data_IF_437971570473
#
_entry.id   IF_437971570473
#
_cell.length_a   1.000
_cell.length_b   1.000
_cell.length_c   1.000
_cell.angle_alpha   90.00
_cell.angle_beta   90.00
_cell.angle_gamma   90.00
#
_symmetry.space_group_name_H-M   'P 1'
#
loop_
_entity.id
_entity.type
_entity.pdbx_description
1 polymer ?
#
# COMPACT_ATOMS: atom_id res chain seq x y z
N UNK A 1 -23.59 13.25 -25.99
CA UNK A 1 -23.79 11.99 -26.39
C UNK A 1 -21.80 11.69 -26.44
N UNK A 2 -21.73 12.59 -27.53
CA UNK A 2 -20.17 12.60 -27.35
C UNK A 2 -19.23 12.50 -26.10
N UNK A 3 -19.54 13.40 -24.81
CA UNK A 3 -19.17 13.86 -23.75
C UNK A 3 -19.29 12.98 -23.37
N UNK A 4 -20.07 11.42 -22.82
CA UNK A 4 -20.43 10.61 -22.41
C UNK A 4 -19.23 9.69 -22.74
N UNK A 5 -19.02 9.46 -23.93
CA UNK A 5 -18.19 8.18 -24.17
C UNK A 5 -16.15 8.98 -23.77
N UNK A 6 -16.03 9.99 -23.77
CA UNK A 6 -14.57 10.54 -23.84
C UNK A 6 -14.79 10.50 -21.80
N UNK A 7 -15.73 10.43 -21.55
CA UNK A 7 -15.86 10.57 -19.62
C UNK A 7 -15.58 8.98 -19.21
N UNK A 8 -16.42 7.96 -19.79
CA UNK A 8 -16.29 6.80 -19.81
C UNK A 8 -14.80 6.00 -20.18
N UNK A 9 -14.35 6.40 -21.05
CA UNK A 9 -12.83 6.01 -21.59
C UNK A 9 -11.88 6.70 -20.42
N UNK A 10 -12.25 8.22 -20.00
CA UNK A 10 -11.40 8.69 -18.84
C UNK A 10 -11.33 7.69 -17.67
N UNK A 11 -12.35 7.04 -17.52
CA UNK A 11 -13.02 6.69 -16.09
C UNK A 11 -12.08 5.34 -16.18
N UNK A 12 -12.11 4.39 -17.25
CA UNK A 12 -11.39 3.28 -17.41
C UNK A 12 -9.51 3.46 -17.66
N UNK A 13 -9.27 4.18 -18.19
CA UNK A 13 -7.77 4.68 -17.92
C UNK A 13 -7.31 4.90 -16.64
N UNK A 14 -8.28 6.12 -15.76
CA UNK A 14 -8.22 6.20 -14.39
C UNK A 14 -8.08 5.19 -13.46
N UNK A 15 -9.06 3.94 -13.84
CA UNK A 15 -9.26 2.58 -13.01
C UNK A 15 -7.88 1.58 -12.95
N UNK A 16 -7.51 1.83 -14.70
CA UNK A 16 -6.38 0.90 -15.23
C UNK A 16 -4.65 1.68 -14.43
N UNK A 17 -5.04 3.00 -14.48
CA UNK A 17 -3.33 3.53 -14.19
C UNK A 17 -3.52 3.24 -12.20
N UNK A 18 -4.87 3.40 -11.57
CA UNK A 18 -4.72 2.88 -10.22
C UNK A 18 -4.20 1.15 -9.99
N UNK A 19 -4.88 0.41 -10.87
CA UNK A 19 -5.22 -0.68 -10.72
C UNK A 19 -3.20 -0.99 -11.30
N UNK A 20 -2.87 -0.68 -11.91
CA UNK A 20 -1.20 -1.12 -12.20
C UNK A 20 -0.30 -0.02 -11.64
N UNK A 21 -0.65 0.59 -11.24
CA UNK A 21 0.21 1.47 -10.25
C UNK A 21 0.23 1.09 -8.60
N UNK A 22 -1.14 0.68 -8.13
CA UNK A 22 -1.09 -0.44 -6.86
C UNK A 22 -0.41 -1.45 -7.19
N UNK A 23 -0.85 -2.40 -8.02
CA UNK A 23 0.06 -3.36 -8.40
C UNK A 23 1.58 -2.97 -8.36
N UNK A 24 1.76 -2.54 -9.21
CA UNK A 24 3.43 -1.85 -9.08
C UNK A 24 4.04 -1.75 -7.54
N UNK A 25 3.12 -0.93 -6.79
CA UNK A 25 3.40 -0.44 -5.52
C UNK A 25 3.84 -1.52 -4.52
N UNK A 26 2.84 -2.57 -4.73
CA UNK A 26 2.82 -3.84 -3.79
C UNK A 26 3.77 -4.72 -4.29
N UNK A 27 3.98 -5.09 -5.42
CA UNK A 27 5.32 -5.85 -6.02
C UNK A 27 6.63 -5.22 -5.79
N UNK A 28 6.91 -3.82 -5.72
CA UNK A 28 7.80 -3.08 -5.13
C UNK A 28 8.21 -3.40 -3.27
N UNK A 29 6.99 -3.43 -2.56
CA UNK A 29 6.69 -3.63 -1.26
C UNK A 29 7.00 -4.87 -1.36
N UNK A 30 6.30 -6.03 -1.88
CA UNK A 30 6.90 -7.39 -1.55
C UNK A 30 8.31 -7.55 -1.50
N UNK A 31 9.20 -7.04 -2.71
CA UNK A 31 10.38 -7.89 -3.23
C UNK A 31 11.53 -6.71 -2.25
N UNK A 32 11.08 -5.06 -1.35
CA UNK A 32 12.28 -4.49 -1.14
C UNK A 32 11.91 -3.83 -0.33
N UNK A 33 12.77 -4.29 1.13
CA UNK A 33 12.93 -3.50 2.20
C UNK A 33 13.32 -2.05 2.16
N UNK A 34 14.02 -1.83 1.38
CA UNK A 34 14.00 -0.31 1.36
C UNK A 34 13.42 0.57 0.76
N UNK A 35 12.33 -0.22 0.19
CA UNK A 35 11.34 0.86 -0.71
C UNK A 35 10.41 0.95 0.39
N UNK A 36 10.30 0.11 1.25
CA UNK A 36 9.18 -0.12 2.31
C UNK A 36 9.64 1.21 3.03
N UNK A 37 11.05 1.34 3.74
CA UNK A 37 11.65 2.13 4.42
C UNK A 37 11.60 3.65 3.88
N UNK A 38 11.53 3.48 2.51
CA UNK A 38 11.09 5.00 1.69
C UNK A 38 9.72 5.18 1.97
N UNK A 39 8.55 4.07 1.87
CA UNK A 39 7.36 4.89 2.09
C UNK A 39 7.00 4.95 3.60
N UNK A 40 8.02 4.06 4.76
CA UNK A 40 7.80 4.11 6.27
C UNK A 40 8.11 6.15 6.27
N UNK A 41 8.82 6.69 5.54
CA UNK A 41 9.85 7.88 6.09
C UNK A 41 8.59 9.26 5.36
N UNK A 42 7.79 8.69 4.21
CA UNK A 42 6.71 9.34 3.45
C UNK A 42 5.74 9.27 4.14
N UNK A 43 4.69 7.94 3.81
CA UNK A 43 3.64 7.88 5.03
C UNK A 43 3.38 6.79 5.28
N UNK A 44 4.09 6.69 6.51
CA UNK A 44 3.62 5.20 7.36
C UNK A 44 2.54 4.60 6.96
N UNK A 45 1.51 5.20 7.28
CA UNK A 45 -0.12 4.56 6.84
C UNK A 45 -0.43 3.89 5.53
N UNK A 46 0.31 4.42 4.36
CA UNK A 46 0.43 3.32 3.35
C UNK A 46 1.25 1.98 3.33
N UNK A 47 2.25 2.07 4.47
CA UNK A 47 3.07 1.19 4.64
C UNK A 47 2.31 0.18 5.63
N UNK A 48 1.63 0.44 6.47
CA UNK A 48 0.43 0.31 7.60
C UNK A 48 -0.62 -0.95 6.93
N UNK A 49 -0.94 -0.15 5.70
CA UNK A 49 -2.20 -1.05 4.90
C UNK A 49 -1.20 -2.06 4.19
N UNK A 50 -0.23 -2.38 3.62
CA UNK A 50 0.65 -3.01 3.39
C UNK A 50 1.03 -4.42 4.21
N UNK A 51 1.64 -4.05 5.73
CA UNK A 51 1.42 -4.82 6.76
C UNK A 51 0.34 -5.41 7.33
N UNK A 52 -0.82 -5.22 7.57
CA UNK A 52 -2.15 -5.30 7.90
C UNK A 52 -2.56 -6.50 6.61
N UNK A 53 -2.15 -6.32 4.98
CA UNK A 53 -2.70 -7.11 4.29
C UNK A 53 -2.06 -8.57 4.08
N UNK A 54 -0.89 -8.08 4.72
CA UNK A 54 0.36 -9.68 5.02
C UNK A 54 0.17 -10.15 5.74
N UNK A 55 -0.32 -9.57 6.74
CA UNK A 55 -0.68 -10.11 8.35
C UNK A 55 -1.84 -10.92 7.76
N UNK A 56 -2.88 -10.29 7.34
CA UNK A 56 -4.22 -11.17 6.91
C UNK A 56 -4.07 -12.19 5.70
N UNK A 57 -2.77 -12.34 4.77
CA UNK A 57 -3.37 -12.64 3.60
C UNK A 57 -1.80 -13.58 3.36
N UNK A 58 -0.91 -12.99 3.98
CA UNK A 58 0.56 -13.56 3.89
C UNK A 58 1.23 -14.24 4.76
N UNK A 59 2.96 -13.61 5.00
CA UNK A 59 3.12 -14.08 5.96
C UNK A 59 3.39 -14.02 7.37
N UNK A 60 2.61 -12.05 7.25
CA UNK A 60 2.61 -11.90 8.55
C UNK A 60 3.88 -10.99 9.46
N UNK A 61 5.28 -11.57 9.03
CA UNK A 61 5.92 -11.52 9.31
C UNK A 61 6.79 -10.09 9.29
N UNK A 62 6.42 -9.56 7.54
CA UNK A 62 6.86 -8.58 7.23
C UNK A 62 7.22 -6.96 8.00
N UNK A 63 6.65 -6.82 8.69
CA UNK A 63 6.34 -5.82 10.07
C UNK A 63 7.37 -5.96 10.79
N UNK A 64 7.59 -7.07 11.65
CA UNK A 64 8.67 -7.40 12.39
C UNK A 64 9.57 -7.51 12.06
N UNK A 65 10.29 -8.03 10.53
CA UNK A 65 11.31 -8.05 10.21
C UNK A 65 12.14 -6.71 9.27
N UNK A 66 11.04 -5.95 8.94
CA UNK A 66 11.24 -4.24 8.61
C UNK A 66 11.57 -3.46 9.96
N UNK A 67 11.25 -3.78 11.24
CA UNK A 67 11.42 -3.02 12.50
C UNK A 67 12.54 -3.00 12.78
N UNK A 68 12.86 -4.58 12.46
CA UNK A 68 14.21 -5.15 13.14
C UNK A 68 15.04 -5.03 12.51
N UNK A 69 15.04 -4.60 11.22
CA UNK A 69 16.09 -3.91 10.15
C UNK A 69 16.77 -2.84 10.81
N UNK A 70 15.69 -1.69 10.29
CA UNK A 70 15.71 -0.52 10.90
C UNK A 70 15.93 -0.06 12.20
N UNK A 71 16.37 -0.95 13.21
CA UNK A 71 16.32 -0.69 14.28
C UNK A 71 15.12 0.38 15.23
N UNK A 72 13.99 -0.17 14.76
CA UNK A 72 12.84 0.71 15.17
C UNK A 72 12.01 -0.16 16.00
N UNK A 73 12.10 0.53 17.80
CA UNK A 73 11.29 -0.14 19.02
C UNK A 73 9.97 -0.03 18.87
N UNK A 74 9.27 1.20 18.17
CA UNK A 74 7.79 0.70 18.76
C UNK A 74 7.23 0.40 17.23
N UNK A 75 5.84 -0.59 17.39
CA UNK A 75 5.34 -0.99 16.54
C UNK A 75 3.55 0.09 16.25
N UNK A 76 3.95 0.64 16.18
CA UNK A 76 2.66 1.93 16.02
C UNK A 76 1.36 1.16 14.44
N UNK A 77 0.49 1.10 14.37
CA UNK A 77 -0.49 0.08 14.05
C UNK A 77 -1.33 1.76 13.88
N UNK A 78 -1.58 2.29 12.68
CA UNK A 78 -2.42 3.12 12.66
C UNK A 78 -3.99 2.47 12.29
N UNK A 79 -4.47 2.56 13.37
CA UNK A 79 -6.20 1.63 13.73
C UNK A 79 -6.82 2.79 12.84
N UNK A 80 -6.80 3.95 11.81
CA UNK A 80 -7.11 5.42 11.44
C UNK A 80 -8.13 4.02 10.17
N UNK A 81 -7.85 3.43 9.71
CA UNK A 81 -8.46 2.26 7.99
C UNK A 81 -9.78 1.89 9.05
N UNK A 82 -10.34 1.98 10.34
CA UNK A 82 -11.70 1.46 10.61
C UNK A 82 -12.57 2.55 10.20
N UNK A 83 -12.37 3.72 9.63
CA UNK A 83 -12.84 4.77 9.22
C UNK A 83 -13.39 4.56 7.52
N UNK A 84 -12.33 3.84 6.99
CA UNK A 84 -12.42 2.88 5.23
C UNK A 84 -13.38 2.35 5.07
N UNK A 85 -13.85 1.17 6.02
CA UNK A 85 -15.01 0.37 6.51
C UNK A 85 -14.00 -0.88 5.10
N UNK A 86 -12.88 -1.36 5.68
CA UNK A 86 -12.17 -2.24 4.78
C UNK A 86 -11.84 -3.32 5.92
#
# INVERSE_FOLDING_TARGET
MKTTKYAVIAGFALDAALLGGGYYCYHQMRNSPDFRYKIYHQDERFLDVYYRANEKYGDGKARQMDYKLWNIEKIESFEIIDKFGL
#
